data_IF_564290952191
#
_entry.id   IF_564290952191
#
_cell.length_a   1.000
_cell.length_b   1.000
_cell.length_c   1.000
_cell.angle_alpha   90.00
_cell.angle_beta   90.00
_cell.angle_gamma   90.00
#
_symmetry.space_group_name_H-M   'P 1'
#
loop_
_entity.id
_entity.type
_entity.pdbx_description
1 polymer ?
#
# COMPACT_ATOMS: atom_id res chain seq x y z
N UNK A 1 37.83 -31.25 22.62
CA UNK A 1 37.08 -29.94 21.89
C UNK A 1 37.52 -29.53 21.13
N UNK A 2 37.74 -29.30 20.22
CA UNK A 2 38.51 -27.73 19.16
C UNK A 2 36.66 -27.09 19.23
N UNK A 3 37.42 -25.53 19.13
CA UNK A 3 36.42 -24.53 18.74
C UNK A 3 36.78 -24.81 17.79
N UNK A 4 35.29 -25.37 16.65
CA UNK A 4 34.70 -24.42 15.59
C UNK A 4 35.72 -23.79 14.12
N UNK A 5 36.97 -23.77 14.45
CA UNK A 5 37.51 -23.19 13.02
C UNK A 5 38.34 -23.84 12.51
N UNK A 6 37.59 -24.06 10.85
CA UNK A 6 38.42 -24.88 10.30
C UNK A 6 39.98 -24.11 9.24
N UNK A 7 41.08 -24.05 9.23
CA UNK A 7 41.56 -23.35 8.60
C UNK A 7 42.24 -24.14 6.90
N UNK A 8 41.97 -23.98 5.93
CA UNK A 8 42.03 -25.07 4.55
C UNK A 8 43.03 -23.62 3.64
N UNK A 9 43.98 -24.25 3.25
CA UNK A 9 44.69 -23.40 2.10
C UNK A 9 44.74 -24.20 1.14
N UNK A 10 43.98 -23.99 0.20
CA UNK A 10 43.77 -24.63 -1.20
C UNK A 10 44.49 -23.97 -2.46
N UNK A 11 44.76 -24.58 -3.17
CA UNK A 11 45.70 -23.97 -4.21
C UNK A 11 44.70 -23.67 -5.64
N UNK A 12 45.13 -22.78 -6.40
CA UNK A 12 43.87 -22.37 -7.26
C UNK A 12 43.26 -24.03 -8.06
N UNK A 13 41.89 -23.80 -8.92
CA UNK A 13 41.36 -24.91 -8.80
C UNK A 13 41.48 -26.37 -8.41
N UNK A 14 41.67 -26.18 -6.73
CA UNK A 14 41.58 -27.13 -6.02
C UNK A 14 39.75 -27.23 -5.42
N UNK A 15 39.33 -28.19 -5.08
CA UNK A 15 38.50 -28.25 -3.95
C UNK A 15 38.53 -29.33 -2.55
N UNK A 16 38.71 -29.39 -1.57
CA UNK A 16 38.17 -30.52 -0.83
C UNK A 16 36.91 -30.88 -0.34
N UNK A 17 36.63 -31.86 -0.27
CA UNK A 17 35.16 -32.53 0.69
C UNK A 17 35.32 -32.77 1.95
N UNK A 18 34.99 -31.84 3.03
CA UNK A 18 34.50 -32.69 4.33
C UNK A 18 33.71 -33.60 4.85
N UNK A 19 33.82 -34.09 5.91
CA UNK A 19 32.93 -35.12 5.83
C UNK A 19 33.04 -34.97 7.14
N UNK A 20 31.37 -34.53 8.40
CA UNK A 20 31.88 -34.44 9.81
C UNK A 20 31.50 -35.70 9.95
N UNK A 21 32.58 -35.91 11.26
CA UNK A 21 32.35 -37.49 11.95
C UNK A 21 31.40 -37.56 12.89
N UNK A 22 31.02 -36.14 13.29
CA UNK A 22 29.35 -36.12 13.85
C UNK A 22 28.66 -35.70 13.50
N UNK A 23 27.21 -35.76 14.10
CA UNK A 23 26.06 -34.74 13.64
C UNK A 23 26.60 -33.58 14.07
N UNK A 24 26.62 -32.83 13.62
CA UNK A 24 26.71 -30.92 13.36
C UNK A 24 25.09 -30.74 14.07
N UNK A 25 25.20 -30.10 14.98
CA UNK A 25 23.40 -29.28 15.34
C UNK A 25 23.64 -28.37 14.28
N UNK A 26 22.49 -28.60 13.74
CA UNK A 26 21.96 -27.08 12.32
C UNK A 26 20.05 -26.61 12.90
N UNK A 27 20.69 -25.79 14.15
CA UNK A 27 19.15 -25.36 14.49
C UNK A 27 18.43 -24.95 13.70
N UNK A 28 17.09 -24.93 13.68
CA UNK A 28 15.85 -24.30 12.83
C UNK A 28 15.84 -23.03 13.30
N UNK A 29 15.97 -21.75 12.87
CA UNK A 29 15.29 -20.81 13.60
C UNK A 29 13.85 -20.64 13.93
N UNK A 30 13.31 -19.99 15.08
CA UNK A 30 12.18 -19.85 15.16
C UNK A 30 11.90 -18.44 13.83
N UNK A 31 10.31 -18.82 12.78
CA UNK A 31 9.64 -18.29 11.85
C UNK A 31 8.97 -17.32 12.49
N UNK A 32 8.89 -16.20 11.83
CA UNK A 32 8.30 -14.67 12.18
C UNK A 32 7.21 -14.93 10.65
N UNK A 33 6.67 -15.39 11.09
CA UNK A 33 5.10 -14.75 9.98
C UNK A 33 4.93 -13.20 9.82
N UNK A 34 4.96 -12.71 8.73
CA UNK A 34 4.33 -11.31 8.70
C UNK A 34 3.43 -11.40 7.57
N UNK A 35 3.12 -9.80 7.16
CA UNK A 35 1.61 -9.84 6.17
C UNK A 35 0.26 -10.24 6.46
N UNK A 36 -0.07 -10.86 7.64
CA UNK A 36 -1.63 -10.54 8.08
C UNK A 36 -1.61 -10.69 9.51
N UNK A 37 -2.52 -9.92 10.20
CA UNK A 37 -2.37 -10.20 11.99
C UNK A 37 -3.36 -11.33 12.52
N UNK A 38 -3.30 -11.95 13.44
CA UNK A 38 -4.31 -12.70 13.60
C UNK A 38 -5.53 -11.91 14.08
N UNK A 39 -6.84 -13.00 13.76
CA UNK A 39 -7.88 -12.64 14.09
C UNK A 39 -8.94 -11.31 12.99
N UNK A 40 -7.31 -11.06 12.16
CA UNK A 40 -8.16 -10.67 10.59
C UNK A 40 -9.12 -10.99 9.64
N UNK A 41 -9.88 -9.90 9.51
CA UNK A 41 -10.67 -9.83 8.31
C UNK A 41 -10.33 -10.08 6.98
N UNK A 42 -10.32 -10.72 6.29
CA UNK A 42 -9.45 -10.29 4.22
C UNK A 42 -10.26 -11.46 3.67
N UNK A 43 -9.81 -11.08 2.49
CA UNK A 43 -9.98 -11.97 1.26
C UNK A 43 -9.03 -11.62 -0.05
N UNK A 44 -9.21 -12.62 -1.13
CA UNK A 44 -8.90 -12.38 -2.54
C UNK A 44 -7.35 -12.91 -2.34
N UNK A 45 -6.35 -12.14 -2.86
CA UNK A 45 -4.81 -12.48 -2.93
C UNK A 45 -3.85 -11.57 -1.60
N UNK A 46 -3.82 -12.86 -1.23
CA UNK A 46 -2.95 -12.53 0.19
C UNK A 46 -1.40 -12.78 -0.03
N UNK A 47 -0.33 -11.97 0.48
CA UNK A 47 0.80 -12.13 0.22
C UNK A 47 1.51 -12.16 1.74
N UNK A 48 2.27 -13.51 2.25
CA UNK A 48 2.46 -13.61 3.37
C UNK A 48 4.28 -13.58 2.89
N UNK A 49 5.12 -13.16 4.02
CA UNK A 49 6.22 -13.00 4.09
C UNK A 49 7.15 -14.18 5.45
N UNK A 50 7.71 -14.85 5.44
CA UNK A 50 8.45 -15.79 6.58
C UNK A 50 9.72 -15.10 6.69
N UNK A 51 10.09 -14.79 7.60
CA UNK A 51 11.55 -14.04 7.84
C UNK A 51 12.13 -14.86 9.52
N UNK A 52 13.20 -15.11 9.80
CA UNK A 52 14.16 -15.14 11.24
C UNK A 52 15.16 -14.71 11.04
N UNK A 53 15.42 -14.17 12.16
CA UNK A 53 16.89 -13.23 12.92
C UNK A 53 17.86 -14.13 12.31
N UNK A 54 18.03 -15.02 12.52
CA UNK A 54 19.38 -16.38 12.25
C UNK A 54 19.69 -16.76 11.43
N UNK A 55 18.99 -16.19 10.37
CA UNK A 55 19.11 -16.03 9.00
C UNK A 55 20.06 -15.07 8.11
N UNK A 56 19.92 -14.13 8.93
CA UNK A 56 20.67 -13.13 7.98
C UNK A 56 21.80 -12.99 8.16
N UNK A 57 22.50 -12.83 7.16
CA UNK A 57 24.07 -12.90 6.37
C UNK A 57 24.50 -14.69 6.08
N UNK A 58 23.52 -15.32 6.34
CA UNK A 58 24.27 -17.24 5.93
C UNK A 58 23.81 -17.19 3.83
N UNK A 59 24.85 -17.60 3.87
CA UNK A 59 24.14 -18.35 2.01
C UNK A 59 23.38 -19.46 2.12
N UNK A 60 22.14 -19.27 1.78
CA UNK A 60 21.09 -20.29 2.43
C UNK A 60 20.79 -20.77 0.89
N UNK A 61 21.37 -22.20 0.94
CA UNK A 61 20.48 -23.41 -0.09
C UNK A 61 20.04 -24.13 0.01
N UNK A 62 19.84 -24.10 1.63
CA UNK A 62 19.46 -25.40 2.53
C UNK A 62 17.85 -25.57 3.47
N UNK A 63 17.75 -24.00 3.17
CA UNK A 63 16.11 -23.97 4.09
C UNK A 63 15.00 -23.87 3.13
N UNK A 64 13.82 -24.38 3.39
CA UNK A 64 12.87 -24.45 3.10
C UNK A 64 11.54 -24.13 4.00
N UNK A 65 10.57 -23.14 3.42
CA UNK A 65 9.06 -22.92 4.08
C UNK A 65 8.22 -23.88 3.64
N UNK A 66 7.96 -24.83 4.42
CA UNK A 66 6.47 -25.47 3.71
C UNK A 66 5.02 -24.59 4.66
N UNK A 67 4.45 -24.33 3.24
CA UNK A 67 2.92 -23.54 4.08
C UNK A 67 2.01 -23.99 3.78
N UNK A 68 1.14 -24.17 4.35
CA UNK A 68 -0.04 -25.53 4.80
C UNK A 68 -1.42 -24.25 5.24
N UNK A 69 -2.44 -24.55 5.05
CA UNK A 69 -3.60 -24.41 5.53
C UNK A 69 -4.47 -25.26 6.32
N UNK A 70 -5.47 -25.04 7.46
CA UNK A 70 -6.58 -25.22 7.70
C UNK A 70 -7.45 -24.77 7.70
N UNK A 71 -8.83 -25.14 7.22
CA UNK A 71 -10.08 -24.67 6.98
C UNK A 71 -11.13 -24.92 7.83
N UNK A 72 -11.55 -23.93 8.43
CA UNK A 72 -12.71 -24.28 9.83
C UNK A 72 -12.74 -25.19 10.96
N UNK A 73 -11.19 -25.24 10.96
CA UNK A 73 -10.53 -26.42 12.17
C UNK A 73 -10.28 -27.88 11.60
N UNK A 74 -10.60 -28.03 9.78
CA UNK A 74 -9.79 -29.03 9.73
C UNK A 74 -8.71 -29.48 9.58
N UNK A 75 -8.16 -30.54 8.89
CA UNK A 75 -6.99 -30.63 8.49
C UNK A 75 -6.10 -30.05 8.15
N UNK A 76 -4.72 -29.45 8.60
CA UNK A 76 -3.73 -29.25 7.34
C UNK A 76 -3.81 -29.51 6.22
N UNK A 77 -3.84 -28.60 5.18
CA UNK A 77 -3.76 -29.09 3.58
C UNK A 77 -2.09 -28.42 3.07
N UNK A 78 -1.77 -28.84 2.03
CA UNK A 78 -0.36 -28.22 1.83
C UNK A 78 -1.00 -27.04 0.70
N UNK A 79 -0.61 -26.25 0.59
CA UNK A 79 -0.45 -24.77 0.09
C UNK A 79 0.59 -24.52 -0.94
N UNK A 80 2.18 -24.86 -0.43
CA UNK A 80 3.00 -24.59 -1.23
C UNK A 80 4.42 -24.71 -0.17
N UNK A 81 5.29 -24.78 -1.09
CA UNK A 81 6.94 -24.90 -0.55
C UNK A 81 7.29 -23.71 -1.58
N UNK A 82 8.00 -23.25 -0.93
CA UNK A 82 9.62 -22.06 -1.01
C UNK A 82 10.56 -22.55 -0.35
N UNK A 83 11.68 -22.52 -1.40
CA UNK A 83 13.17 -22.34 -1.49
C UNK A 83 13.93 -21.56 -1.20
N UNK A 84 13.61 -20.27 -1.49
CA UNK A 84 14.12 -19.17 -2.34
C UNK A 84 13.66 -18.12 -1.34
N UNK A 85 14.77 -17.47 -0.44
CA UNK A 85 14.43 -16.63 0.36
C UNK A 85 14.51 -15.03 -0.55
N UNK A 86 14.00 -14.23 -0.23
CA UNK A 86 12.61 -14.06 0.86
C UNK A 86 11.56 -15.39 0.84
N UNK A 87 11.26 -15.68 1.90
CA UNK A 87 10.32 -16.30 1.83
C UNK A 87 9.17 -16.26 1.65
N UNK A 88 7.95 -16.51 0.56
CA UNK A 88 6.79 -16.08 0.29
C UNK A 88 5.47 -16.76 -0.18
N UNK A 89 4.80 -16.13 0.54
CA UNK A 89 3.27 -17.32 -0.48
C UNK A 89 2.35 -15.98 -0.72
N UNK A 90 2.07 -15.81 -1.76
CA UNK A 90 1.06 -15.60 -2.55
C UNK A 90 -0.16 -16.72 -2.98
N UNK A 91 -1.35 -16.16 -1.96
CA UNK A 91 -2.69 -17.29 -2.06
C UNK A 91 -3.76 -16.54 -2.50
N UNK A 92 -4.64 -17.31 -3.33
CA UNK A 92 -5.67 -16.36 -3.96
C UNK A 92 -6.89 -17.03 -3.13
N UNK A 93 -7.26 -16.47 -2.30
CA UNK A 93 -8.47 -17.64 -1.22
C UNK A 93 -9.78 -16.92 -2.17
N UNK A 94 -9.76 -16.72 -3.17
CA UNK A 94 -11.22 -16.41 -3.96
C UNK A 94 -12.34 -17.39 -4.26
N UNK A 95 -11.64 -18.46 -4.26
CA UNK A 95 -12.44 -19.80 -4.55
C UNK A 95 -13.07 -20.16 -3.01
N UNK A 96 -12.95 -19.66 -1.68
CA UNK A 96 -13.16 -20.30 -0.32
C UNK A 96 -14.57 -19.21 -0.11
N UNK A 97 -15.44 -20.19 0.86
CA UNK A 97 -16.13 -19.50 0.81
C UNK A 97 -16.06 -18.16 1.98
N UNK A 98 -16.82 -17.18 1.46
CA UNK A 98 -16.88 -15.97 2.83
C UNK A 98 -17.27 -16.81 4.11
N UNK A 99 -16.63 -16.09 4.96
CA UNK A 99 -16.67 -16.58 6.71
C UNK A 99 -15.94 -17.65 6.95
N UNK A 100 -15.48 -18.36 6.04
CA UNK A 100 -14.76 -19.08 6.37
C UNK A 100 -12.79 -19.08 7.62
N UNK A 101 -13.22 -19.94 8.54
CA UNK A 101 -12.03 -19.61 9.45
C UNK A 101 -10.80 -20.25 9.39
N UNK A 102 -9.74 -19.36 8.72
CA UNK A 102 -8.66 -20.33 7.89
C UNK A 102 -7.50 -20.00 9.19
N UNK A 103 -6.87 -21.17 9.52
CA UNK A 103 -5.45 -20.84 10.27
C UNK A 103 -4.37 -21.62 9.11
N UNK A 104 -3.64 -20.79 8.62
CA UNK A 104 -2.13 -20.61 7.94
C UNK A 104 -0.78 -20.99 8.73
N UNK A 105 0.29 -22.08 8.63
CA UNK A 105 0.99 -22.24 8.76
C UNK A 105 2.03 -22.76 8.00
N UNK A 106 3.31 -22.21 8.57
CA UNK A 106 4.51 -21.63 8.07
C UNK A 106 5.32 -22.27 8.66
N UNK A 107 5.99 -23.56 8.03
CA UNK A 107 6.65 -24.78 8.72
C UNK A 107 8.56 -24.28 8.13
N UNK A 108 8.99 -23.70 8.62
CA UNK A 108 10.59 -23.66 8.40
C UNK A 108 11.54 -25.04 8.58
N UNK A 109 12.54 -25.23 7.72
CA UNK A 109 13.22 -26.76 7.83
C UNK A 109 14.59 -26.64 7.30
N UNK A 110 15.57 -26.92 7.60
CA UNK A 110 16.96 -26.83 6.45
C UNK A 110 17.15 -28.65 6.36
N UNK A 111 16.09 -29.54 6.09
CA UNK A 111 16.29 -31.19 5.98
C UNK A 111 17.05 -32.10 6.79
N UNK A 112 17.34 -31.27 7.85
CA UNK A 112 18.05 -32.02 8.92
C UNK A 112 17.94 -32.07 10.29
N UNK A 113 17.11 -31.01 10.56
CA UNK A 113 16.46 -30.77 12.23
C UNK A 113 15.33 -30.65 12.07
N UNK A 114 13.83 -31.00 12.96
CA UNK A 114 12.49 -30.98 13.05
C UNK A 114 12.25 -29.35 13.00
N UNK A 115 10.96 -29.05 11.80
CA UNK A 115 11.04 -28.39 11.21
C UNK A 115 10.64 -26.82 12.53
N UNK A 116 10.75 -25.70 12.73
CA UNK A 116 9.58 -24.71 13.35
C UNK A 116 8.98 -23.91 12.89
N UNK A 117 7.91 -23.43 13.76
CA UNK A 117 6.36 -23.61 12.90
C UNK A 117 6.15 -21.53 13.41
N UNK A 118 4.89 -20.92 12.53
CA UNK A 118 4.61 -20.29 12.88
C UNK A 118 2.89 -20.12 12.50
N UNK A 119 2.15 -19.96 13.08
CA UNK A 119 0.68 -20.23 12.56
C UNK A 119 0.23 -18.48 12.69
N UNK A 120 -0.77 -18.28 12.02
CA UNK A 120 -1.79 -16.82 11.98
C UNK A 120 -3.22 -17.19 11.84
N UNK A 121 -4.37 -17.20 12.43
CA UNK A 121 -5.59 -17.35 12.19
C UNK A 121 -6.05 -16.39 11.73
N UNK A 122 -7.15 -16.04 10.86
CA UNK A 122 -7.94 -15.03 10.42
C UNK A 122 -9.45 -15.71 9.77
N UNK A 123 -10.32 -15.19 9.30
CA UNK A 123 -11.72 -15.25 8.83
C UNK A 123 -11.70 -14.47 7.32
N UNK A 124 -12.37 -15.55 6.24
CA UNK A 124 -12.33 -14.81 5.07
C UNK A 124 -13.50 -14.04 5.04
N UNK A 125 -13.45 -12.82 4.92
CA UNK A 125 -14.60 -11.67 4.57
C UNK A 125 -13.95 -10.52 3.71
N UNK A 126 -14.68 -10.93 2.34
CA UNK A 126 -14.43 -10.06 1.20
C UNK A 126 -15.45 -8.68 0.73
N UNK A 127 -16.51 -8.40 2.27
CA UNK A 127 -17.23 -7.50 2.04
C UNK A 127 -16.50 -6.50 2.23
N UNK A 128 -16.76 -5.25 1.29
CA UNK A 128 -16.32 -3.94 1.51
C UNK A 128 -17.00 -3.10 2.16
N UNK A 129 -16.68 -2.28 3.30
CA UNK A 129 -16.98 -1.66 4.52
C UNK A 129 -17.46 -0.63 4.02
N UNK A 130 -18.68 0.14 4.16
CA UNK A 130 -18.63 1.56 4.60
C UNK A 130 -17.69 2.23 5.13
N UNK A 131 -17.11 2.86 5.31
CA UNK A 131 -16.54 3.77 6.26
C UNK A 131 -17.50 5.10 6.72
N UNK A 132 -17.55 5.28 8.12
CA UNK A 132 -18.26 6.33 8.69
C UNK A 132 -17.42 7.24 9.24
N UNK A 133 -16.89 8.38 8.69
CA UNK A 133 -15.56 9.16 9.12
C UNK A 133 -16.49 10.35 10.16
N UNK A 134 -15.88 10.52 11.16
CA UNK A 134 -16.10 11.73 12.00
C UNK A 134 -14.68 12.51 12.32
N UNK A 135 -14.34 13.53 11.87
CA UNK A 135 -13.16 14.27 11.97
C UNK A 135 -13.55 15.60 12.91
N UNK A 136 -13.32 16.07 13.66
CA UNK A 136 -13.51 17.50 14.49
C UNK A 136 -13.11 18.21 14.08
N UNK A 137 -12.13 18.32 13.13
CA UNK A 137 -11.69 19.45 12.10
C UNK A 137 -11.43 20.96 12.18
N UNK A 138 -10.25 20.95 13.01
CA UNK A 138 -10.38 22.29 13.85
C UNK A 138 -9.70 23.32 13.25
N UNK A 139 -9.41 23.29 11.93
CA UNK A 139 -8.87 24.07 10.71
C UNK A 139 -10.00 24.25 9.80
N UNK A 140 -11.25 23.68 10.00
CA UNK A 140 -12.26 24.04 9.09
C UNK A 140 -12.16 23.97 7.86
N UNK A 141 -11.27 22.60 7.43
CA UNK A 141 -11.41 22.53 6.45
C UNK A 141 -12.57 21.38 5.04
N UNK A 142 -12.77 22.28 4.27
CA UNK A 142 -14.15 21.47 3.88
C UNK A 142 -13.90 20.49 3.17
N UNK A 143 -12.45 19.85 2.48
CA UNK A 143 -12.43 19.07 1.36
C UNK A 143 -11.62 17.84 2.20
N UNK A 144 -12.06 16.64 1.70
CA UNK A 144 -11.39 15.91 1.64
C UNK A 144 -10.88 14.73 0.40
N UNK A 145 -9.65 14.48 0.14
CA UNK A 145 -9.07 14.15 -0.92
C UNK A 145 -8.63 12.37 -0.08
N UNK A 146 -9.57 11.49 -0.98
CA UNK A 146 -9.32 10.42 -0.95
C UNK A 146 -8.58 9.94 -1.67
N UNK A 147 -7.14 8.80 -1.50
CA UNK A 147 -6.37 8.10 -2.36
C UNK A 147 -6.34 6.61 -2.32
N UNK A 148 -6.65 6.13 -3.09
CA UNK A 148 -6.25 4.41 -3.05
C UNK A 148 -4.69 4.10 -3.65
N UNK A 149 -4.48 2.92 -3.34
CA UNK A 149 -2.52 2.53 -3.88
C UNK A 149 -2.24 2.50 -5.56
N UNK A 150 -3.86 2.31 -5.86
CA UNK A 150 -3.59 2.32 -7.32
C UNK A 150 -3.82 3.83 -8.21
N UNK A 151 -3.89 5.07 -7.37
CA UNK A 151 -4.24 5.84 -7.70
C UNK A 151 -5.72 6.48 -8.46
N UNK A 152 -7.05 5.98 -7.73
CA UNK A 152 -7.85 6.55 -7.87
C UNK A 152 -8.08 7.82 -6.42
N UNK A 153 -8.65 8.68 -7.11
CA UNK A 153 -8.97 9.77 -6.10
C UNK A 153 -10.03 10.12 -6.32
N UNK A 154 -10.44 10.66 -4.85
CA UNK A 154 -12.26 10.68 -5.10
C UNK A 154 -12.23 12.59 -4.24
N UNK A 155 -12.75 13.10 -4.35
CA UNK A 155 -13.10 14.23 -3.71
C UNK A 155 -14.12 14.29 -3.16
N UNK A 156 -14.33 14.27 -1.39
CA UNK A 156 -15.45 14.43 -0.62
C UNK A 156 -15.57 15.90 -0.06
N UNK A 157 -16.98 16.43 0.04
CA UNK A 157 -16.85 17.45 1.13
C UNK A 157 -18.05 16.76 1.75
N UNK A 158 -18.08 17.91 3.01
CA UNK A 158 -18.59 17.42 4.32
C UNK A 158 -19.96 17.17 4.12
N UNK A 159 -20.44 16.04 4.50
CA UNK A 159 -21.56 15.71 4.12
C UNK A 159 -22.83 16.24 5.15
N UNK A 160 -22.38 16.79 6.31
CA UNK A 160 -23.21 17.14 7.40
C UNK A 160 -22.64 18.83 7.83
N UNK A 161 -22.87 19.58 7.61
CA UNK A 161 -22.38 21.10 7.99
C UNK A 161 -23.45 21.48 9.28
N UNK A 162 -24.22 20.61 9.57
CA UNK A 162 -25.26 21.19 10.81
C UNK A 162 -24.59 20.36 12.24
N UNK A 163 -23.54 19.34 11.92
CA UNK A 163 -22.44 19.05 12.81
C UNK A 163 -21.51 18.91 12.83
N UNK A 164 -20.91 19.70 14.15
CA UNK A 164 -19.39 20.19 14.24
C UNK A 164 -18.38 19.25 13.57
N UNK A 165 -17.68 19.65 13.01
CA UNK A 165 -16.40 18.91 12.42
C UNK A 165 -16.55 18.69 10.75
N UNK A 166 -16.21 17.39 10.52
CA UNK A 166 -16.00 16.99 9.02
C UNK A 166 -16.58 15.41 9.35
N UNK A 167 -17.74 15.40 8.34
CA UNK A 167 -18.64 14.15 8.16
C UNK A 167 -18.37 13.54 6.65
N UNK A 168 -18.07 12.14 6.63
CA UNK A 168 -18.36 11.98 5.49
C UNK A 168 -18.76 10.04 5.62
N UNK A 169 -18.96 9.60 4.59
CA UNK A 169 -19.38 8.31 4.17
C UNK A 169 -18.91 7.64 3.30
N UNK A 170 -18.18 6.58 2.95
CA UNK A 170 -17.92 5.99 1.63
C UNK A 170 -17.39 5.21 2.16
N UNK A 171 -17.36 4.01 0.81
CA UNK A 171 -17.00 2.27 0.73
C UNK A 171 -15.86 2.07 0.74
N UNK A 172 -14.96 0.98 1.47
CA UNK A 172 -13.71 0.87 1.65
C UNK A 172 -13.30 0.48 0.07
N UNK A 173 -14.49 -0.29 -0.76
CA UNK A 173 -13.55 -0.79 -2.31
C UNK A 173 -12.71 -2.19 -1.93
N UNK A 174 -11.64 -2.29 -2.87
CA UNK A 174 -11.40 -3.50 -3.31
C UNK A 174 -9.66 -2.97 -2.77
N UNK A 175 -9.49 -1.72 -1.92
CA UNK A 175 -7.52 -1.41 -2.31
C UNK A 175 -7.66 -2.40 -0.82
N UNK A 176 -6.00 -1.98 -0.40
CA UNK A 176 -5.62 -2.97 1.13
C UNK A 176 -5.24 -1.48 1.57
N UNK A 177 -4.86 -0.28 0.58
CA UNK A 177 -4.74 1.13 1.30
C UNK A 177 -5.60 2.39 1.15
N UNK A 178 -5.89 3.14 1.86
CA UNK A 178 -5.98 4.73 1.64
C UNK A 178 -5.91 5.52 2.35
N UNK A 179 -5.05 6.81 1.56
CA UNK A 179 -4.90 7.56 2.33
C UNK A 179 -5.86 8.80 2.15
N UNK A 180 -6.02 9.34 3.12
CA UNK A 180 -6.69 10.54 3.53
C UNK A 180 -6.33 12.34 3.72
N UNK A 181 -6.25 13.22 2.86
CA UNK A 181 -5.82 14.11 3.24
C UNK A 181 -6.52 15.53 3.06
N UNK A 182 -6.92 15.72 4.54
CA UNK A 182 -8.18 17.25 4.77
C UNK A 182 -7.32 18.50 3.76
N UNK A 183 -7.95 18.70 3.61
CA UNK A 183 -7.61 20.18 2.24
C UNK A 183 -8.53 21.23 2.41
N UNK A 184 -7.98 22.47 2.16
CA UNK A 184 -8.85 23.24 1.45
C UNK A 184 -7.89 23.94 0.04
N UNK A 185 -9.00 23.75 -0.91
CA UNK A 185 -8.47 23.77 -2.28
C UNK A 185 -8.32 25.26 -2.70
N UNK A 186 -7.79 25.71 -3.38
CA UNK A 186 -7.10 27.19 -4.24
C UNK A 186 -8.93 27.07 -5.13
N UNK A 187 -9.52 27.43 -4.62
CA UNK A 187 -11.06 28.19 -5.31
C UNK A 187 -11.12 29.77 -5.27
N UNK A 188 -11.39 30.18 -6.24
CA UNK A 188 -11.53 31.89 -6.27
C UNK A 188 -10.21 32.44 -5.56
N UNK A 189 -8.97 31.80 -5.36
CA UNK A 189 -7.95 32.81 -5.46
C UNK A 189 -7.79 32.55 -4.12
N UNK A 190 -8.08 31.51 -3.19
CA UNK A 190 -7.83 30.85 -1.68
C UNK A 190 -6.25 30.18 -1.74
N UNK A 191 -5.55 30.69 -0.56
CA UNK A 191 -4.06 29.46 -0.45
C UNK A 191 -4.66 28.35 -0.31
N UNK A 192 -4.15 27.20 -1.24
CA UNK A 192 -4.29 25.76 -0.43
C UNK A 192 -3.65 25.82 0.27
N UNK A 193 -4.24 25.03 0.96
CA UNK A 193 -4.36 24.17 2.32
C UNK A 193 -4.45 22.68 2.40
N UNK A 194 -3.28 22.14 2.79
CA UNK A 194 -3.37 20.49 3.15
C UNK A 194 -2.52 20.11 4.13
N UNK A 195 -3.49 18.92 4.75
CA UNK A 195 -2.70 18.46 5.94
C UNK A 195 -1.95 17.24 5.48
N UNK A 196 -0.72 16.76 6.54
CA UNK A 196 -0.25 15.74 6.27
C UNK A 196 -1.65 14.61 5.74
N UNK A 197 -1.10 13.13 4.83
CA UNK A 197 -1.87 12.16 4.73
C UNK A 197 -2.05 11.48 5.92
N UNK A 198 -3.47 10.88 6.33
CA UNK A 198 -3.54 9.85 6.89
C UNK A 198 -3.89 8.75 6.22
N UNK A 199 -2.95 7.36 6.60
CA UNK A 199 -2.25 6.30 5.58
C UNK A 199 -3.60 5.53 6.66
N UNK A 200 -4.72 4.68 6.25
CA UNK A 200 -5.77 4.09 6.35
C UNK A 200 -4.90 2.65 5.68
N UNK A 201 -4.80 1.34 6.48
CA UNK A 201 -4.85 0.12 6.66
C UNK A 201 -6.21 -0.49 6.23
N UNK A 202 -6.79 -1.50 5.00
CA UNK A 202 -7.65 -2.15 5.09
C UNK A 202 -7.77 -3.04 6.19
N UNK A 203 -6.95 -3.91 6.86
CA UNK A 203 -7.08 -4.79 7.70
C UNK A 203 -7.70 -4.06 8.91
N UNK A 204 -7.20 -3.30 9.23
CA UNK A 204 -7.79 -2.47 10.30
C UNK A 204 -8.74 -1.65 10.02
N UNK A 205 -9.20 -1.01 8.88
CA UNK A 205 -11.20 -0.82 9.12
C UNK A 205 -11.53 -2.20 9.16
N UNK A 206 -11.23 -3.21 8.72
CA UNK A 206 -12.19 -4.56 8.85
C UNK A 206 -12.11 -4.76 10.54
N UNK A 207 -11.20 -5.07 10.97
CA UNK A 207 -11.09 -5.08 12.34
C UNK A 207 -12.30 -4.21 13.05
N UNK A 208 -12.15 -2.77 12.84
CA UNK A 208 -13.01 -1.92 13.49
C UNK A 208 -14.51 -2.47 12.93
N UNK A 209 -14.66 -3.27 12.20
CA UNK A 209 -15.68 -2.87 11.28
C UNK A 209 -16.93 -3.93 11.98
N UNK A 210 -17.94 -3.60 12.05
CA UNK A 210 -19.30 -4.15 12.68
C UNK A 210 -20.50 -4.38 11.57
N UNK A 211 -21.47 -5.24 11.96
CA UNK A 211 -22.76 -4.94 10.95
C UNK A 211 -24.03 -4.10 11.46
N UNK A 212 -24.26 -4.00 10.70
CA UNK A 212 -25.58 -2.74 10.96
C UNK A 212 -26.76 -3.16 11.16
N UNK A 213 -27.85 -2.90 11.52
CA UNK A 213 -29.17 -3.39 11.64
C UNK A 213 -29.48 -4.46 10.43
N UNK A 214 -29.17 -3.78 9.10
CA UNK A 214 -29.29 -4.41 7.58
C UNK A 214 -28.32 -5.34 7.67
N UNK A 215 -27.23 -6.01 8.09
CA UNK A 215 -25.96 -6.37 7.97
C UNK A 215 -25.18 -6.01 6.96
N UNK A 216 -24.79 -4.80 6.89
CA UNK A 216 -24.08 -4.45 6.16
C UNK A 216 -22.74 -4.01 6.67
N UNK A 217 -21.83 -3.94 6.56
CA UNK A 217 -20.28 -3.96 7.27
C UNK A 217 -20.34 -2.47 7.42
N UNK A 218 -19.78 -2.07 8.54
CA UNK A 218 -20.02 -0.57 8.61
C UNK A 218 -18.73 -0.26 9.29
N UNK A 219 -17.67 0.54 9.33
CA UNK A 219 -16.56 0.72 9.80
C UNK A 219 -16.54 2.65 10.68
N UNK A 220 -16.36 2.75 11.84
CA UNK A 220 -16.50 3.76 12.00
C UNK A 220 -15.06 4.27 12.12
N UNK A 221 -14.93 5.87 11.71
CA UNK A 221 -13.65 6.30 12.19
C UNK A 221 -13.55 7.39 12.90
N UNK A 222 -13.26 7.42 14.16
CA UNK A 222 -13.33 8.80 14.87
C UNK A 222 -11.94 9.24 15.12
N UNK A 223 -12.14 10.55 14.32
CA UNK A 223 -10.47 11.50 14.47
C UNK A 223 -10.93 12.59 15.38
N UNK A 224 -10.73 12.36 16.65
CA UNK A 224 -11.08 13.01 18.22
C UNK A 224 -9.23 13.67 18.16
N UNK A 225 -8.34 13.39 17.63
CA UNK A 225 -6.89 14.35 18.20
C UNK A 225 -7.08 15.44 17.85
N UNK A 226 -5.80 15.93 18.17
CA UNK A 226 -5.04 17.18 17.69
C UNK A 226 -4.85 17.11 16.21
N UNK A 227 -5.13 18.27 15.14
CA UNK A 227 -5.26 18.35 14.01
C UNK A 227 -3.41 17.89 13.14
N UNK A 228 -3.57 17.16 11.91
CA UNK A 228 -2.55 16.82 11.53
C UNK A 228 -1.63 18.06 11.07
N UNK A 229 -0.29 17.96 10.81
CA UNK A 229 0.40 18.56 11.12
C UNK A 229 0.41 19.39 8.88
N UNK A 230 0.09 20.42 8.79
CA UNK A 230 0.01 20.94 7.66
C UNK A 230 1.69 20.82 6.81
N UNK A 231 1.07 20.23 5.42
CA UNK A 231 1.96 20.54 4.61
C UNK A 231 2.45 21.68 4.30
N UNK A 232 3.88 22.28 3.52
CA UNK A 232 4.53 23.02 3.46
C UNK A 232 4.46 23.07 1.77
N UNK A 233 3.62 24.22 0.74
CA UNK A 233 3.96 24.23 -0.67
C UNK A 233 5.14 24.46 -1.14
N UNK A 234 5.88 23.58 -2.01
CA UNK A 234 7.41 23.99 -2.15
C UNK A 234 7.40 24.86 -3.38
N UNK A 235 7.81 26.09 -3.23
CA UNK A 235 7.90 27.14 -3.92
C UNK A 235 8.88 26.83 -5.23
N UNK A 236 9.87 25.77 -5.09
CA UNK A 236 11.06 25.56 -6.14
C UNK A 236 10.09 25.09 -6.99
N UNK A 237 10.04 25.04 -8.60
CA UNK A 237 9.77 24.43 -9.52
C UNK A 237 10.36 22.59 -9.72
N UNK A 238 9.16 22.14 -9.52
CA UNK A 238 9.44 20.25 -9.72
C UNK A 238 10.57 20.03 -10.94
N UNK A 239 10.45 21.01 -11.93
CA UNK A 239 10.78 20.50 -13.14
C UNK A 239 10.27 21.83 -14.59
N UNK A 240 11.67 21.99 -15.51
CA UNK A 240 11.42 22.97 -16.33
C UNK A 240 9.48 23.14 -17.35
N UNK A 241 9.70 21.34 -17.46
CA UNK A 241 8.00 20.85 -17.76
C UNK A 241 8.28 19.98 -17.30
N UNK A 242 6.60 19.47 -17.21
CA UNK A 242 6.14 18.93 -16.59
C UNK A 242 4.71 18.35 -17.07
N UNK A 243 4.30 16.73 -17.60
CA UNK A 243 3.10 16.61 -18.40
C UNK A 243 2.30 15.18 -17.77
N UNK A 244 1.15 15.27 -17.37
CA UNK A 244 0.16 14.39 -17.30
C UNK A 244 0.63 13.14 -18.96
N UNK A 245 0.35 11.88 -18.85
CA UNK A 245 0.72 11.15 -19.94
C UNK A 245 0.59 9.83 -19.42
N UNK A 246 -0.76 9.42 -20.51
CA UNK A 246 -1.56 8.27 -20.01
C UNK A 246 -2.41 7.97 -20.97
N UNK A 247 -2.85 7.07 -21.03
CA UNK A 247 -4.12 6.25 -21.95
C UNK A 247 -5.29 7.31 -22.54
N UNK A 248 -5.58 8.30 -21.81
CA UNK A 248 -6.70 9.36 -22.07
C UNK A 248 -5.78 10.47 -23.40
N UNK A 249 -4.30 10.77 -23.51
CA UNK A 249 -3.91 11.37 -24.49
C UNK A 249 -2.47 10.52 -25.55
N UNK A 250 -2.77 8.89 -25.47
CA UNK A 250 -1.83 7.99 -25.90
C UNK A 250 -0.68 8.15 -25.73
N UNK A 251 -0.57 8.50 -23.91
CA UNK A 251 1.08 8.65 -23.89
C UNK A 251 1.78 9.59 -24.13
N UNK A 252 0.89 10.49 -24.97
CA UNK A 252 1.62 12.41 -25.19
C UNK A 252 1.86 13.36 -24.28
N UNK A 253 2.03 14.33 -24.52
CA UNK A 253 2.82 15.31 -23.82
C UNK A 253 0.84 16.28 -23.56
N UNK A 254 0.97 16.14 -22.26
CA UNK A 254 -0.02 17.28 -21.99
C UNK A 254 0.61 18.35 -21.06
N UNK A 255 0.36 19.19 -21.07
CA UNK A 255 1.57 20.50 -20.20
C UNK A 255 0.67 20.50 -18.57
N UNK A 256 1.82 20.52 -18.10
CA UNK A 256 0.80 21.01 -16.46
C UNK A 256 1.75 22.49 -16.51
N UNK A 257 1.42 23.62 -16.08
CA UNK A 257 2.22 24.60 -15.75
C UNK A 257 2.21 24.90 -13.97
N UNK A 258 3.60 25.36 -13.94
CA UNK A 258 3.35 26.06 -12.77
C UNK A 258 2.24 27.64 -12.05
N UNK A 259 1.31 27.01 -11.59
CA UNK A 259 0.71 27.95 -11.06
C UNK A 259 0.60 28.65 -9.55
N UNK A 260 1.38 28.08 -9.58
CA UNK A 260 1.12 28.45 -7.73
C UNK A 260 2.28 28.37 -7.42
N UNK A 261 3.12 28.40 -5.80
CA UNK A 261 4.14 27.53 -5.00
C UNK A 261 3.39 25.95 -4.61
N UNK A 262 4.49 25.05 -5.48
CA UNK A 262 4.17 23.46 -5.45
C UNK A 262 3.03 23.13 -6.21
N UNK A 263 2.30 24.15 -7.19
CA UNK A 263 1.08 23.45 -8.15
C UNK A 263 1.30 23.99 -9.03
N UNK A 264 0.90 22.60 -9.92
CA UNK A 264 1.20 22.84 -11.23
C UNK A 264 -0.51 21.86 -11.86
N UNK A 265 -0.90 22.88 -12.71
CA UNK A 265 -2.39 22.37 -13.42
C UNK A 265 -2.51 22.77 -14.59
N UNK A 266 -3.42 21.90 -15.21
CA UNK A 266 -3.33 21.50 -16.94
C UNK A 266 -4.75 21.27 -16.97
N UNK A 267 -5.43 20.88 -18.25
CA UNK A 267 -6.73 20.46 -18.31
C UNK A 267 -5.92 18.67 -19.45
N UNK A 268 -7.22 18.10 -19.50
CA UNK A 268 -7.09 16.97 -20.53
C UNK A 268 -7.75 16.59 -21.22
N UNK A 269 -8.19 16.15 -22.34
CA UNK A 269 -9.54 15.51 -22.82
C UNK A 269 -9.70 13.79 -22.54
N UNK A 270 -11.03 13.78 -21.71
CA UNK A 270 -10.62 12.39 -21.07
C UNK A 270 -11.91 11.53 -21.82
N UNK A 271 -12.04 10.17 -22.21
CA UNK A 271 -13.40 9.19 -21.59
C UNK A 271 -13.27 9.01 -20.48
N UNK A 272 -14.98 8.10 -20.66
CA UNK A 272 -15.30 7.61 -19.35
C UNK A 272 -14.87 6.34 -19.49
N UNK A 273 -14.34 5.84 -18.20
CA UNK A 273 -13.84 4.57 -18.08
C UNK A 273 -12.18 4.84 -17.43
N UNK A 274 -11.60 3.46 -17.31
CA UNK A 274 -10.45 3.17 -16.55
C UNK A 274 -9.43 3.45 -17.72
N UNK A 275 -8.82 5.09 -17.12
CA UNK A 275 -7.13 5.26 -18.11
C UNK A 275 -6.29 4.75 -17.05
N UNK A 276 -5.11 4.49 -17.72
CA UNK A 276 -3.78 4.31 -16.72
C UNK A 276 -3.25 6.10 -17.35
N UNK A 277 -2.35 6.32 -16.25
CA UNK A 277 -1.53 7.64 -16.11
C UNK A 277 0.01 7.97 -15.47
N UNK A 278 0.72 8.51 -15.65
CA UNK A 278 1.36 9.23 -15.04
C UNK A 278 1.96 10.85 -15.17
N UNK A 279 2.84 11.38 -14.02
CA UNK A 279 2.91 12.51 -13.88
C UNK A 279 4.77 12.32 -14.75
N UNK A 280 5.06 13.04 -15.63
CA UNK A 280 6.39 12.88 -15.44
C UNK A 280 7.06 13.71 -16.55
N UNK A 281 8.64 14.37 -16.92
CA UNK A 281 9.22 14.75 -18.02
C UNK A 281 8.73 14.55 -19.22
N UNK A 282 9.18 14.49 -20.43
CA UNK A 282 9.04 14.75 -22.01
C UNK A 282 9.99 12.94 -22.32
N UNK A 283 11.27 12.74 -21.45
CA UNK A 283 12.31 11.66 -21.44
C UNK A 283 12.09 11.02 -20.73
N UNK A 284 10.81 10.71 -19.93
CA UNK A 284 10.53 9.64 -18.99
C UNK A 284 11.94 9.44 -18.35
N UNK A 285 12.47 10.74 -17.67
CA UNK A 285 13.96 10.84 -17.23
C UNK A 285 13.88 10.98 -15.40
N UNK A 286 14.60 11.94 -14.79
CA UNK A 286 14.24 11.62 -13.48
C UNK A 286 12.60 11.87 -12.79
N UNK A 287 12.24 13.27 -14.14
CA UNK A 287 10.54 13.06 -12.96
C UNK A 287 9.96 12.48 -14.04
N UNK A 288 9.83 11.15 -12.86
CA UNK A 288 8.56 10.20 -13.37
C UNK A 288 7.97 9.82 -11.84
N UNK A 289 7.06 10.36 -12.01
CA UNK A 289 5.90 9.69 -10.80
C UNK A 289 4.45 8.84 -10.90
N UNK A 290 4.50 7.85 -10.34
CA UNK A 290 3.40 6.91 -10.62
C UNK A 290 3.06 6.29 -9.56
N UNK A 291 2.49 5.14 -9.14
CA UNK A 291 1.86 3.81 -8.10
C UNK A 291 3.43 3.34 -7.75
N UNK A 292 2.81 2.84 -7.04
CA UNK A 292 2.17 2.86 -6.22
C UNK A 292 1.93 4.08 -5.24
N UNK A 293 0.27 4.73 -4.20
CA UNK A 293 0.65 6.14 -3.58
C UNK A 293 0.81 5.48 -2.35
N UNK A 294 1.96 6.24 -1.71
CA UNK A 294 2.33 5.62 -0.11
C UNK A 294 2.10 6.35 0.87
N UNK A 295 2.45 6.88 1.61
CA UNK A 295 2.14 7.44 3.03
C UNK A 295 2.62 9.33 2.43
N UNK A 296 3.29 9.54 1.87
CA UNK A 296 4.00 10.43 0.82
C UNK A 296 3.24 11.23 -0.38
N UNK A 297 2.07 10.16 -1.05
CA UNK A 297 1.37 10.35 -2.07
C UNK A 297 2.33 9.76 -3.04
N UNK A 298 2.52 10.34 -4.46
CA UNK A 298 2.59 9.59 -5.37
C UNK A 298 4.58 9.06 -5.41
N UNK A 299 4.43 7.63 -6.24
CA UNK A 299 6.03 7.15 -5.52
C UNK A 299 6.91 7.65 -7.20
N UNK A 300 8.13 8.30 -6.71
CA UNK A 300 8.97 9.02 -7.32
C UNK A 300 10.22 7.74 -7.60
N UNK A 301 10.56 7.60 -9.41
CA UNK A 301 11.75 6.61 -9.58
C UNK A 301 12.22 6.58 -11.08
N UNK A 302 12.52 5.64 -11.25
CA UNK A 302 13.48 5.47 -12.94
C UNK A 302 11.86 4.53 -13.63
N UNK A 303 11.26 3.86 -13.01
CA UNK A 303 9.86 3.57 -13.57
C UNK A 303 8.90 2.82 -12.85
N UNK A 304 8.40 4.02 -11.81
CA UNK A 304 7.19 3.44 -11.10
C UNK A 304 6.20 3.17 -12.07
N UNK A 305 5.06 2.69 -10.69
CA UNK A 305 3.86 1.51 -11.58
C UNK A 305 2.84 2.44 -12.27
N UNK A 306 2.18 2.35 -13.07
CA UNK A 306 1.16 3.30 -13.74
C UNK A 306 -0.22 3.34 -12.54
N UNK A 307 -0.59 4.55 -12.43
CA UNK A 307 -1.50 5.62 -11.81
C UNK A 307 -2.34 4.75 -12.71
N UNK A 308 -3.65 4.35 -12.06
CA UNK A 308 -4.82 3.78 -12.79
C UNK A 308 -6.54 5.08 -11.86
N UNK A 309 -7.25 5.80 -12.48
CA UNK A 309 -8.60 6.58 -12.50
C UNK A 309 -9.14 6.04 -13.42
N UNK A 310 -10.68 6.34 -13.19
CA UNK A 310 -12.00 5.98 -13.75
C UNK A 310 -12.59 7.46 -13.76
N UNK A 311 -12.58 8.10 -15.01
CA UNK A 311 -13.06 8.78 -15.98
C UNK A 311 -14.74 8.53 -15.63
N UNK A 312 -15.64 9.40 -15.27
CA UNK A 312 -16.73 9.54 -14.97
C UNK A 312 -17.85 9.40 -16.22
N UNK A 313 -16.89 10.36 -16.78
CA UNK A 313 -17.87 10.91 -18.37
C UNK A 313 -16.68 10.93 -19.26
N UNK A 314 -16.99 11.04 -20.22
CA UNK A 314 -16.25 12.20 -21.80
C UNK A 314 -16.45 13.54 -21.36
N UNK A 315 -15.07 14.47 -21.08
CA UNK A 315 -14.83 15.64 -21.25
C UNK A 315 -13.50 16.16 -20.89
N UNK A 316 -13.68 16.62 -20.54
CA UNK A 316 -12.01 17.68 -20.16
C UNK A 316 -12.39 17.65 -18.66
N UNK A 317 -11.15 17.58 -18.36
CA UNK A 317 -10.68 16.93 -16.61
C UNK A 317 -9.45 18.19 -16.75
N UNK A 318 -9.93 18.77 -15.19
CA UNK A 318 -9.11 19.50 -14.81
C UNK A 318 -7.65 18.38 -14.51
N UNK A 319 -6.66 18.74 -14.23
CA UNK A 319 -5.31 17.91 -13.64
C UNK A 319 -4.71 19.22 -12.67
N UNK A 320 -4.23 19.02 -11.10
CA UNK A 320 -3.77 19.69 -10.27
C UNK A 320 -2.68 18.10 -10.13
N UNK A 321 -1.68 18.73 -9.78
CA UNK A 321 -0.17 18.13 -8.32
C UNK A 321 0.14 19.32 -7.73
N UNK A 322 0.11 18.73 -7.08
CA UNK A 322 0.76 19.41 -5.21
C UNK A 322 2.03 18.88 -5.03
N UNK A 323 3.13 19.38 -5.01
CA UNK A 323 4.13 19.28 -4.67
C UNK A 323 4.40 19.95 -3.07
N UNK A 324 4.60 19.17 -1.86
CA UNK A 324 4.58 19.57 -1.29
C UNK A 324 5.15 19.41 0.06
N UNK A 325 5.86 19.25 1.39
CA UNK A 325 7.07 18.95 1.81
C UNK A 325 6.49 18.72 3.67
N UNK A 326 6.60 18.13 4.43
CA UNK A 326 6.62 17.83 6.04
C UNK A 326 7.41 18.53 6.92
N UNK A 327 7.03 19.22 7.54
CA UNK A 327 8.08 19.94 8.69
C UNK A 327 9.63 18.98 8.70
N UNK A 328 9.88 18.21 8.81
CA UNK A 328 10.89 16.95 8.49
C UNK A 328 11.39 17.06 7.44
N UNK A 329 11.06 17.46 6.50
CA UNK A 329 11.41 17.49 5.29
C UNK A 329 10.98 16.41 4.03
N UNK A 330 10.11 15.28 4.43
CA UNK A 330 9.35 14.40 3.77
C UNK A 330 8.98 15.02 2.10
N UNK A 331 9.12 14.81 1.36
CA UNK A 331 8.21 15.13 0.08
C UNK A 331 6.85 14.30 -0.32
N UNK A 332 5.93 15.30 -0.75
CA UNK A 332 4.59 15.12 -0.78
C UNK A 332 4.38 14.68 -2.40
N UNK A 333 3.81 14.51 -2.91
CA UNK A 333 3.17 14.44 -4.25
C UNK A 333 1.68 13.98 -4.36
N UNK A 334 0.58 14.85 -4.87
CA UNK A 334 -0.56 14.46 -4.09
C UNK A 334 -0.84 15.53 -5.58
N UNK A 335 -1.71 14.12 -6.16
CA UNK A 335 -2.36 14.84 -7.58
C UNK A 335 -4.50 14.75 -7.15
N UNK A 336 -4.96 15.27 -8.56
CA UNK A 336 -6.11 15.70 -8.07
C UNK A 336 -7.26 15.33 -9.56
N UNK A 337 -7.68 14.90 -10.00
CA UNK A 337 -8.45 15.14 -10.92
C UNK A 337 -9.72 15.27 -11.44
N UNK A 338 -10.84 16.12 -11.65
CA UNK A 338 -12.03 16.89 -11.26
C UNK A 338 -12.53 17.13 -13.16
N UNK A 339 -13.53 16.89 -13.28
CA UNK A 339 -14.11 17.51 -14.44
C UNK A 339 -14.19 18.77 -14.22
N UNK A 340 -13.56 19.23 -15.76
CA UNK A 340 -13.30 21.28 -15.95
C UNK A 340 -14.91 21.42 -15.81
N UNK A 341 -15.15 22.56 -15.06
CA UNK A 341 -15.92 22.86 -14.90
C UNK A 341 -16.38 23.85 -16.22
N UNK A 342 -17.58 23.88 -16.51
CA UNK A 342 -18.37 24.60 -17.82
C UNK A 342 -18.44 25.82 -17.98
#
# INVERSE_FOLDING_TARGET
MHQGELQLTLAPLQFTILRAEDIVPSPVAEPVLSGLASGARTSGLLELEVTAEALAGQALPQYQVRFEASLDGGDFEALAVDNNAPYRLYWDTGALAEGTEVTLRASLSNLVAPPRQAEVSFILDGRSPRLELSYANPRELPELLLYDEAGGMTLLRDADAATPGFQAAFGWGGTARRSLVFARLDREGSATVLEQPLLLERERVMAASREDDAGELVAPLRLEGAPRPLLELVPEPLATELYFRGGANDWGLSPLAAVAPGTYAGTIQARAGVSEFKFADASWGLLNLGAPLTATGLSAGGNPGNLRYRFAQDGDYGVTLWRARDPDGGEYYLPLLEPAAE
#
